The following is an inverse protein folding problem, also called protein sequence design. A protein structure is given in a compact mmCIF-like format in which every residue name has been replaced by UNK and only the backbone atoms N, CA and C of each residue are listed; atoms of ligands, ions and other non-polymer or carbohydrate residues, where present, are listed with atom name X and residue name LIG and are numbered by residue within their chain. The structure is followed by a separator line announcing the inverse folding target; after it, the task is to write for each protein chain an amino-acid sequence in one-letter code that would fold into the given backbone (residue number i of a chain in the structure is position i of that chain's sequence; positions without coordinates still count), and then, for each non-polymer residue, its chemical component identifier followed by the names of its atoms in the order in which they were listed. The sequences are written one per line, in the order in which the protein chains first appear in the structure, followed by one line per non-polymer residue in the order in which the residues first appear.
data_IF_837860489866
#
_entry.id   IF_837860489866
#
_cell.length_a   1.000
_cell.length_b   1.000
_cell.length_c   1.000
_cell.angle_alpha   90.00
_cell.angle_beta   90.00
_cell.angle_gamma   90.00
#
_symmetry.space_group_name_H-M   'P 1'
#
loop_
_entity.id
_entity.type
_entity.pdbx_description
1 polymer ?
#
# COMPACT_ATOMS: atom_id res chain seq x y z
N UNK A 1 -27.76 33.42 -41.02
CA UNK A 1 -26.88 33.97 -40.88
C UNK A 1 -26.76 34.06 -39.19
N UNK A 2 -26.37 32.82 -38.96
CA UNK A 2 -24.10 32.16 -38.61
C UNK A 2 -23.57 32.90 -37.84
N UNK A 3 -23.55 33.08 -36.19
CA UNK A 3 -22.69 33.76 -35.50
C UNK A 3 -21.78 32.49 -34.40
N UNK A 4 -21.00 32.51 -35.16
CA UNK A 4 -19.73 32.00 -34.08
C UNK A 4 -19.57 30.59 -33.46
N UNK A 5 -19.06 29.88 -34.49
CA UNK A 5 -18.12 28.69 -33.61
C UNK A 5 -17.13 29.70 -33.08
N UNK A 6 -16.56 29.58 -32.33
CA UNK A 6 -14.88 29.37 -31.77
C UNK A 6 -14.62 30.31 -30.37
N UNK A 7 -13.68 29.34 -29.18
CA UNK A 7 -13.26 29.81 -28.04
C UNK A 7 -14.37 30.06 -27.25
N UNK A 8 -13.64 28.47 -26.46
CA UNK A 8 -13.80 28.72 -25.13
C UNK A 8 -12.99 27.60 -24.40
N UNK A 9 -12.10 26.68 -25.65
CA UNK A 9 -11.23 26.57 -24.71
C UNK A 9 -10.30 26.70 -23.98
N UNK A 10 -10.53 27.45 -22.86
CA UNK A 10 -9.87 27.91 -21.58
C UNK A 10 -9.86 27.58 -20.44
N UNK A 11 -8.60 26.59 -20.04
CA UNK A 11 -7.96 26.32 -18.89
C UNK A 11 -8.34 25.40 -18.06
N UNK A 12 -8.70 23.85 -17.83
CA UNK A 12 -7.18 23.42 -17.72
C UNK A 12 -6.70 24.09 -16.40
N UNK A 13 -6.78 24.26 -15.30
CA UNK A 13 -6.67 24.24 -14.13
C UNK A 13 -7.47 23.42 -12.96
N UNK A 14 -7.89 21.99 -13.41
CA UNK A 14 -7.74 20.78 -12.28
C UNK A 14 -6.33 20.42 -11.81
N UNK A 15 -5.87 21.32 -11.16
CA UNK A 15 -4.80 20.48 -10.74
C UNK A 15 -4.62 18.95 -10.54
N UNK A 16 -3.58 18.12 -11.46
CA UNK A 16 -2.74 17.54 -10.52
C UNK A 16 -2.23 17.19 -9.10
N UNK A 17 -4.07 16.67 -8.38
CA UNK A 17 -3.95 16.27 -7.37
C UNK A 17 -3.25 14.83 -7.50
N UNK A 18 -2.08 15.05 -7.02
CA UNK A 18 -0.60 14.24 -6.67
C UNK A 18 -1.95 12.39 -6.16
N UNK A 19 -1.77 12.14 -7.00
CA UNK A 19 -1.25 10.45 -6.82
C UNK A 19 -1.64 9.58 -5.46
N UNK A 20 -2.51 10.24 -4.95
CA UNK A 20 -3.11 9.87 -3.48
C UNK A 20 -3.69 8.26 -4.58
N UNK A 21 -3.15 7.25 -5.03
CA UNK A 21 -3.11 6.02 -5.39
C UNK A 21 -4.17 5.49 -3.89
N UNK A 22 -4.71 5.11 -3.69
CA UNK A 22 -5.22 4.61 -2.62
C UNK A 22 -4.89 3.24 -2.99
N UNK A 23 -3.41 2.90 -1.94
CA UNK A 23 -2.86 1.69 -2.12
C UNK A 23 -4.27 0.86 -1.70
N UNK A 24 -4.68 0.12 -2.48
CA UNK A 24 -5.63 -0.69 -2.23
C UNK A 24 -5.52 -1.13 -1.05
N UNK A 25 -6.53 -0.76 0.09
CA UNK A 25 -6.50 -1.93 0.78
C UNK A 25 -6.93 -3.30 0.31
N UNK A 26 -5.83 -3.89 0.02
CA UNK A 26 -5.29 -5.21 -0.86
C UNK A 26 -6.41 -6.06 0.56
N UNK A 27 -7.28 -7.04 -0.29
CA UNK A 27 -8.52 -7.35 0.57
C UNK A 27 -7.70 -8.21 1.52
N UNK A 28 -7.24 -7.43 2.93
CA UNK A 28 -6.47 -8.29 3.94
C UNK A 28 -7.43 -8.88 4.45
N UNK A 29 -7.32 -10.14 4.56
CA UNK A 29 -7.95 -10.92 5.50
C UNK A 29 -7.87 -10.33 6.74
N UNK A 30 -8.81 -10.00 7.81
CA UNK A 30 -8.18 -9.86 8.94
C UNK A 30 -6.93 -10.31 9.47
N UNK A 31 -6.05 -9.02 9.40
CA UNK A 31 -4.58 -9.53 9.95
C UNK A 31 -4.72 -9.94 11.29
N UNK A 32 -4.13 -11.21 11.29
CA UNK A 32 -4.20 -12.50 12.53
C UNK A 32 -3.24 -11.23 13.65
N UNK A 33 -4.07 -11.23 14.57
CA UNK A 33 -3.29 -10.33 15.97
C UNK A 33 -1.73 -10.42 15.96
N UNK A 34 -1.49 -11.45 15.76
CA UNK A 34 0.52 -11.33 15.41
C UNK A 34 0.81 -10.58 14.22
N UNK A 35 0.12 -10.51 12.74
CA UNK A 35 0.09 -9.41 12.23
C UNK A 35 0.07 -8.09 12.84
N UNK A 36 -1.02 -7.73 13.62
CA UNK A 36 -1.49 -6.40 13.98
C UNK A 36 -0.44 -6.28 14.80
N UNK A 37 -0.35 -6.74 15.61
CA UNK A 37 1.36 -6.23 16.86
C UNK A 37 2.99 -5.96 15.71
N UNK A 38 2.76 -7.02 15.16
CA UNK A 38 4.00 -6.94 14.31
C UNK A 38 4.11 -5.33 13.95
N UNK A 39 3.09 -5.11 13.01
CA UNK A 39 2.80 -3.68 12.44
C UNK A 39 2.80 -2.35 13.62
N UNK A 40 2.53 -3.14 14.28
CA UNK A 40 3.09 -1.30 15.40
C UNK A 40 4.27 -1.57 16.12
N UNK A 41 5.31 -2.40 15.80
CA UNK A 41 6.78 -2.49 16.17
C UNK A 41 7.31 -2.48 14.49
N UNK A 42 6.78 -2.08 13.74
CA UNK A 42 7.94 -2.57 11.90
C UNK A 42 6.94 -1.91 11.06
N UNK A 43 6.09 -1.24 10.89
CA UNK A 43 5.36 -1.00 9.83
C UNK A 43 5.72 -1.03 8.22
N UNK A 44 6.89 -1.55 8.20
CA UNK A 44 7.30 -2.08 6.61
C UNK A 44 6.76 -3.31 6.53
N UNK A 45 6.85 -4.19 7.35
CA UNK A 45 6.42 -5.53 7.23
C UNK A 45 5.27 -5.77 6.23
N UNK A 46 4.99 -7.43 5.83
CA UNK A 46 3.83 -7.46 5.10
C UNK A 46 3.59 -8.90 5.98
N UNK A 47 2.29 -9.20 5.89
CA UNK A 47 1.43 -10.77 6.76
C UNK A 47 1.32 -11.04 5.50
N UNK A 48 1.59 -12.46 5.28
CA UNK A 48 1.95 -13.57 4.89
C UNK A 48 -0.19 -14.02 4.49
N UNK A 49 -0.18 -14.62 3.95
CA UNK A 49 -1.30 -15.76 4.00
C UNK A 49 -1.44 -16.87 5.05
N UNK A 50 -0.49 -16.93 5.72
CA UNK A 50 -0.12 -18.07 6.43
C UNK A 50 -0.29 -17.34 7.95
N UNK A 51 -0.13 -15.88 7.88
CA UNK A 51 0.29 -15.47 9.09
C UNK A 51 1.84 -15.36 9.71
N UNK A 52 2.66 -15.28 8.45
CA UNK A 52 3.78 -15.02 9.08
C UNK A 52 4.50 -13.42 8.52
N UNK A 53 5.03 -12.94 9.23
CA UNK A 53 5.45 -11.29 9.51
C UNK A 53 6.72 -11.17 8.55
N UNK A 54 7.04 -10.53 7.05
CA UNK A 54 7.82 -10.59 6.63
C UNK A 54 8.51 -8.84 6.22
N UNK A 55 8.96 -8.62 6.88
CA UNK A 55 10.22 -7.75 6.54
C UNK A 55 11.15 -7.71 5.50
N UNK A 56 11.95 -6.51 5.31
CA UNK A 56 13.04 -6.54 4.65
C UNK A 56 14.14 -7.43 4.90
N UNK A 57 14.42 -8.14 6.36
CA UNK A 57 15.11 -8.44 6.83
C UNK A 57 15.56 -9.61 7.63
N UNK A 58 13.76 -9.93 8.10
CA UNK A 58 13.47 -10.58 8.84
C UNK A 58 12.07 -11.79 8.52
N UNK A 59 11.70 -12.61 8.98
CA UNK A 59 10.72 -13.44 8.59
C UNK A 59 10.41 -13.60 10.20
N UNK A 60 9.17 -12.97 10.93
CA UNK A 60 8.60 -13.70 12.27
C UNK A 60 7.34 -14.46 11.71
N UNK A 61 7.73 -15.65 12.55
CA UNK A 61 6.64 -16.78 12.27
C UNK A 61 5.73 -16.55 13.88
N UNK A 62 4.38 -16.83 13.76
CA UNK A 62 3.31 -17.29 14.75
C UNK A 62 3.61 -17.84 15.76
N UNK A 63 4.58 -19.14 15.54
CA UNK A 63 5.16 -20.15 16.57
C UNK A 63 6.25 -18.70 17.13
N UNK A 64 6.81 -18.28 17.25
CA UNK A 64 7.72 -17.05 17.60
C UNK A 64 9.18 -17.39 17.42
N UNK A 65 9.51 -17.94 16.29
CA UNK A 65 10.82 -18.46 15.55
C UNK A 65 10.58 -16.96 14.74
N UNK A 66 12.01 -16.83 14.25
CA UNK A 66 12.42 -15.34 13.61
C UNK A 66 13.58 -16.31 12.35
N UNK A 67 13.20 -15.75 11.22
CA UNK A 67 13.90 -16.14 10.36
C UNK A 67 15.00 -15.09 10.05
N UNK A 68 16.01 -14.98 9.68
CA UNK A 68 16.53 -14.07 9.01
C UNK A 68 16.95 -14.10 7.17
N UNK A 69 16.27 -12.94 6.48
CA UNK A 69 16.56 -13.10 5.06
C UNK A 69 17.97 -12.79 4.91
N UNK A 70 18.85 -13.45 4.72
CA UNK A 70 19.87 -13.25 3.99
C UNK A 70 19.84 -12.82 2.70
N UNK A 71 19.81 -11.67 2.62
CA UNK A 71 19.94 -10.61 1.42
C UNK A 71 21.38 -11.67 0.38
N UNK A 72 21.16 -12.34 -0.56
CA UNK A 72 22.66 -12.17 -1.34
C UNK A 72 22.69 -10.78 -2.22
#
# INVERSE_FOLDING_TARGET
MTTARLLSSLLLALGIATLAVPVAAQNQRPDTEFCAKMRQRDPGGICTPKGEYVTAEKVYLPDGRIINRTTG
#
